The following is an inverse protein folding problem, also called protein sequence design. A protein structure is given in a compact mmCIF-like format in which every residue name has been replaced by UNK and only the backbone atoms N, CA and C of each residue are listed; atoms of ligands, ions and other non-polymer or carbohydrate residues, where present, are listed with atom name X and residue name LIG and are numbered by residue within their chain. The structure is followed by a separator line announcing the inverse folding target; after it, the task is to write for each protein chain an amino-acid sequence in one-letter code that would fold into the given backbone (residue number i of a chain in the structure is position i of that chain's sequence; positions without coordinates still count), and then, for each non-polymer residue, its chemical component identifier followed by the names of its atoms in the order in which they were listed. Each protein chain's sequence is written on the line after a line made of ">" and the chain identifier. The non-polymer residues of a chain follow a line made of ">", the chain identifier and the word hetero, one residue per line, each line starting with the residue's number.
data_IF_010469202176
#
_entry.id   IF_010469202176
#
_cell.length_a   1.000
_cell.length_b   1.000
_cell.length_c   1.000
_cell.angle_alpha   90.00
_cell.angle_beta   90.00
_cell.angle_gamma   90.00
#
_symmetry.space_group_name_H-M   'P 1'
#
loop_
_entity.id
_entity.type
_entity.pdbx_description
1 polymer ?
#
# COMPACT_ATOMS: atom_id res chain seq x y z
N UNK A 1 -12.32 2.26 -15.90
CA UNK A 1 -10.76 2.68 -15.79
C UNK A 1 -10.46 2.53 -14.16
N UNK A 2 -9.63 1.97 -13.70
CA UNK A 2 -9.67 1.50 -12.30
C UNK A 2 -9.24 2.87 -11.23
N UNK A 3 -10.48 3.57 -10.43
CA UNK A 3 -9.42 4.00 -9.54
C UNK A 3 -8.54 3.79 -8.05
N UNK A 4 -7.33 4.71 -8.00
CA UNK A 4 -6.32 3.91 -6.62
C UNK A 4 -6.59 4.56 -5.61
N UNK A 5 -7.52 4.28 -3.99
CA UNK A 5 -7.00 5.19 -3.29
C UNK A 5 -5.98 4.46 -2.28
N UNK A 6 -5.06 5.38 -1.96
CA UNK A 6 -4.15 5.15 -1.28
C UNK A 6 -4.31 5.94 0.51
N UNK A 7 -3.83 4.75 1.58
CA UNK A 7 -3.80 5.61 2.49
C UNK A 7 -2.57 6.09 2.38
N UNK A 8 -2.58 6.83 3.56
CA UNK A 8 -0.68 7.92 3.60
C UNK A 8 0.15 7.18 4.81
N UNK A 9 -0.55 6.70 6.09
CA UNK A 9 0.34 6.65 6.90
C UNK A 9 0.62 4.73 6.89
N UNK A 10 2.00 5.13 6.91
CA UNK A 10 2.95 3.31 6.86
C UNK A 10 2.38 2.74 5.91
N UNK A 11 2.24 3.29 4.50
CA UNK A 11 1.25 3.05 3.35
C UNK A 11 2.40 3.50 1.88
N UNK A 12 2.15 5.23 2.09
CA UNK A 12 2.52 6.17 1.33
C UNK A 12 3.64 6.69 1.62
N UNK A 13 3.79 7.13 3.19
CA UNK A 13 4.93 7.45 3.55
C UNK A 13 4.77 7.40 5.28
N UNK A 14 5.88 8.17 5.45
CA UNK A 14 5.92 8.22 7.21
C UNK A 14 5.57 9.80 7.47
N UNK A 15 4.52 9.67 8.09
CA UNK A 15 4.18 11.14 8.76
C UNK A 15 4.46 11.78 10.05
N UNK A 16 5.25 12.91 10.25
CA UNK A 16 5.42 13.64 11.78
C UNK A 16 4.89 15.03 11.53
N UNK A 17 3.65 15.18 12.39
CA UNK A 17 3.25 16.37 12.82
C UNK A 17 4.39 16.86 13.52
N UNK A 18 4.19 18.37 13.01
CA UNK A 18 5.45 19.51 13.78
C UNK A 18 4.65 20.10 14.41
N UNK A 19 5.40 21.12 15.81
CA UNK A 19 4.37 21.35 16.70
C UNK A 19 3.60 23.13 16.25
N UNK A 20 3.77 23.36 14.61
CA UNK A 20 2.63 24.06 14.90
C UNK A 20 1.66 23.41 13.93
N UNK A 21 1.46 22.35 13.96
CA UNK A 21 0.26 21.66 13.64
C UNK A 21 0.23 20.90 12.11
N UNK A 22 1.51 21.31 11.23
CA UNK A 22 1.71 20.99 9.83
C UNK A 22 1.82 19.27 10.29
N UNK A 23 2.24 19.18 9.08
CA UNK A 23 2.58 17.71 8.25
C UNK A 23 4.22 17.51 7.86
N UNK A 24 4.93 16.76 7.97
CA UNK A 24 5.84 16.76 7.31
C UNK A 24 5.83 14.97 6.66
N UNK A 25 5.41 14.89 5.69
CA UNK A 25 5.23 13.71 4.65
C UNK A 25 6.35 13.07 4.23
N UNK A 26 7.17 12.00 4.50
CA UNK A 26 8.26 11.34 3.94
C UNK A 26 7.99 10.28 3.02
N UNK A 27 8.29 10.28 2.07
CA UNK A 27 7.49 9.02 1.03
C UNK A 27 8.39 7.47 1.59
N UNK A 28 7.37 6.46 1.70
CA UNK A 28 8.48 5.14 1.83
C UNK A 28 8.81 4.90 0.50
N UNK A 29 9.97 3.85 0.86
CA UNK A 29 10.31 3.29 -0.31
C UNK A 29 9.66 2.61 -1.55
N UNK A 30 10.58 3.11 -2.46
CA UNK A 30 9.80 2.58 -3.84
C UNK A 30 8.34 3.12 -4.02
N UNK A 31 7.83 3.95 -3.36
CA UNK A 31 6.38 4.76 -3.73
C UNK A 31 6.11 5.64 -4.65
N UNK A 32 7.06 6.46 -4.97
CA UNK A 32 7.65 7.62 -5.84
C UNK A 32 7.64 6.52 -7.68
N UNK A 33 8.17 5.84 -7.38
CA UNK A 33 8.33 4.70 -8.62
C UNK A 33 7.38 4.32 -9.10
N UNK A 34 6.74 3.70 -8.23
CA UNK A 34 4.80 2.94 -8.05
C UNK A 34 3.97 4.05 -8.69
N UNK A 35 4.01 4.71 -8.04
CA UNK A 35 3.12 6.32 -8.24
C UNK A 35 3.30 6.49 -10.11
N UNK A 36 4.77 6.54 -10.15
CA UNK A 36 4.87 6.93 -11.56
C UNK A 36 4.56 5.89 -12.95
N UNK A 37 5.05 4.83 -11.93
CA UNK A 37 4.47 3.22 -12.85
C UNK A 37 2.93 3.41 -13.14
N UNK A 38 2.03 4.31 -12.23
CA UNK A 38 0.62 4.08 -12.46
C UNK A 38 -0.13 5.52 -12.72
N UNK A 39 0.65 6.24 -13.82
CA UNK A 39 0.94 7.49 -14.00
C UNK A 39 -0.38 7.44 -14.63
N UNK A 40 -1.34 6.65 -15.53
CA UNK A 40 -2.66 6.35 -16.13
C UNK A 40 -3.59 6.43 -15.26
N UNK A 41 -3.41 5.71 -14.26
CA UNK A 41 -4.60 5.79 -13.33
C UNK A 41 -5.02 6.50 -12.35
N UNK A 42 -6.62 7.01 -12.40
CA UNK A 42 -6.73 8.49 -11.31
C UNK A 42 -6.17 7.91 -10.04
N UNK A 43 -5.76 8.84 -9.02
CA UNK A 43 -5.24 8.32 -7.55
C UNK A 43 -6.06 9.14 -6.92
N UNK A 44 -6.22 8.85 -5.78
CA UNK A 44 -6.99 9.25 -5.05
C UNK A 44 -6.45 9.14 -3.18
N UNK A 45 -6.84 9.63 -2.62
CA UNK A 45 -6.83 9.19 -0.84
C UNK A 45 -7.74 8.99 0.15
N UNK A 46 -7.68 7.63 0.78
CA UNK A 46 -8.58 7.90 1.83
C UNK A 46 -7.53 7.42 3.19
N UNK A 47 -7.74 8.67 4.23
CA UNK A 47 -6.63 8.70 5.43
C UNK A 47 -7.41 9.31 6.34
N UNK A 48 -7.15 9.13 7.71
CA UNK A 48 -7.73 9.59 8.76
C UNK A 48 -6.92 11.10 9.06
N UNK A 49 -7.16 12.49 9.28
CA UNK A 49 -5.58 13.38 9.99
C UNK A 49 -6.20 13.94 11.25
N UNK A 50 -6.98 13.05 11.86
CA UNK A 50 -7.91 13.44 13.09
C UNK A 50 -8.89 14.38 13.13
N UNK A 51 -9.48 14.77 14.21
CA UNK A 51 -10.15 15.86 14.43
C UNK A 51 -9.90 17.05 14.98
N UNK A 52 -8.86 17.58 14.87
CA UNK A 52 -8.92 18.83 14.89
C UNK A 52 -9.14 19.93 13.54
N UNK A 53 -9.59 20.61 13.98
CA UNK A 53 -9.74 22.31 13.09
C UNK A 53 -8.38 21.82 11.70
N UNK A 54 -9.42 21.99 10.74
CA UNK A 54 -8.10 22.07 9.52
C UNK A 54 -7.29 21.03 9.31
N UNK A 55 -7.33 19.80 9.81
CA UNK A 55 -6.27 18.82 9.64
C UNK A 55 -6.56 18.10 8.58
N UNK A 56 -7.20 18.07 7.71
CA UNK A 56 -7.34 17.84 6.78
C UNK A 56 -6.77 18.41 5.34
N UNK A 57 -7.16 19.86 5.85
CA UNK A 57 -6.46 21.25 4.75
C UNK A 57 -4.43 20.54 4.98
N UNK A 58 -4.51 20.78 6.47
CA UNK A 58 -3.21 20.44 6.81
C UNK A 58 -2.14 19.44 6.11
N UNK A 59 -2.82 18.49 5.87
CA UNK A 59 -2.35 17.19 5.86
C UNK A 59 -2.67 16.90 4.19
N UNK A 60 -3.41 17.79 3.50
CA UNK A 60 -3.94 17.57 1.56
C UNK A 60 -2.33 18.91 1.16
N UNK A 61 -2.34 19.75 2.24
CA UNK A 61 -0.76 20.56 1.74
C UNK A 61 0.34 20.16 1.52
N UNK A 62 0.74 19.05 2.44
CA UNK A 62 1.59 18.31 2.87
C UNK A 62 1.73 17.11 1.73
N UNK A 63 0.72 16.35 1.94
CA UNK A 63 -0.07 15.48 0.86
C UNK A 63 0.90 16.08 -0.89
N UNK A 64 0.20 17.42 -0.59
CA UNK A 64 1.00 18.05 -2.41
C UNK A 64 2.78 18.18 -2.09
N UNK A 65 3.41 18.59 -1.28
CA UNK A 65 4.41 18.99 -0.87
C UNK A 65 5.28 17.35 -1.57
N UNK A 66 4.92 16.50 -0.66
CA UNK A 66 5.45 15.06 -0.82
C UNK A 66 5.24 14.33 -1.88
N UNK A 67 3.89 14.69 -2.97
CA UNK A 67 3.92 13.61 -4.16
C UNK A 67 3.32 14.80 -5.09
N UNK A 68 3.98 15.72 -5.47
CA UNK A 68 4.29 16.99 -6.60
C UNK A 68 3.32 16.33 -7.93
N UNK A 69 2.25 16.81 -8.62
CA UNK A 69 1.54 16.72 -9.27
C UNK A 69 1.05 14.92 -9.32
N UNK A 70 0.77 14.33 -8.40
CA UNK A 70 0.55 12.79 -8.35
C UNK A 70 -1.27 12.54 -7.97
N UNK A 71 -1.29 13.57 -7.04
CA UNK A 71 -2.80 13.54 -6.84
C UNK A 71 -3.65 14.94 -6.79
N UNK A 72 -4.30 15.01 -8.29
CA UNK A 72 -4.73 16.42 -8.79
C UNK A 72 -6.29 16.70 -8.75
N UNK A 73 -7.06 15.47 -8.10
CA UNK A 73 -8.39 15.62 -8.21
C UNK A 73 -8.84 15.36 -6.98
N UNK A 74 -8.86 16.70 -5.78
CA UNK A 74 -9.52 16.98 -4.87
C UNK A 74 -10.96 15.79 -4.63
N UNK A 75 -11.84 15.58 -5.37
CA UNK A 75 -12.99 15.08 -5.55
C UNK A 75 -12.67 13.53 -4.67
N UNK A 76 -11.37 12.86 -5.27
CA UNK A 76 -10.88 11.76 -4.65
C UNK A 76 -10.16 11.94 -3.89
N UNK A 77 -9.88 13.06 -2.74
CA UNK A 77 -9.26 13.01 -1.32
C UNK A 77 -10.74 12.86 -0.40
N UNK A 78 -10.05 12.00 0.20
CA UNK A 78 -11.34 11.47 1.43
C UNK A 78 -10.09 11.46 2.83
N UNK A 79 -11.41 12.63 3.68
CA UNK A 79 -10.50 12.27 5.08
C UNK A 79 -11.37 11.90 6.19
N UNK A 80 -10.89 11.20 7.09
CA UNK A 80 -11.84 10.47 8.24
C UNK A 80 -11.74 9.24 8.75
N UNK A 81 -12.18 9.01 9.76
CA UNK A 81 -12.00 7.94 10.82
C UNK A 81 -12.47 6.48 9.54
N UNK A 82 -11.71 6.00 9.06
CA UNK A 82 -11.42 4.05 8.63
C UNK A 82 -11.99 3.28 9.53
N UNK A 83 -12.92 3.63 10.54
CA UNK A 83 -13.57 2.29 11.67
C UNK A 83 -14.73 1.75 10.73
N UNK A 84 -14.85 2.24 9.71
CA UNK A 84 -16.48 1.85 9.39
C UNK A 84 -16.38 1.69 7.55
N UNK A 85 -17.15 1.19 7.03
CA UNK A 85 -17.88 1.36 5.52
C UNK A 85 -18.00 2.39 5.11
N UNK A 86 -18.17 3.73 6.18
CA UNK A 86 -18.94 4.78 4.99
C UNK A 86 -18.23 5.35 4.65
N UNK A 87 -16.66 5.52 5.06
CA UNK A 87 -15.64 6.73 3.85
C UNK A 87 -15.21 5.73 2.62
N UNK A 88 -15.11 4.22 2.78
CA UNK A 88 -14.73 3.94 1.55
C UNK A 88 -16.05 3.84 0.48
N UNK A 89 -17.32 4.13 1.05
CA UNK A 89 -18.32 3.94 -0.05
C UNK A 89 -18.77 5.41 -0.54
N UNK A 90 -18.33 6.60 0.45
CA UNK A 90 -18.28 8.09 -0.07
C UNK A 90 -17.07 8.05 -1.07
N UNK A 91 -16.18 7.27 -1.14
CA UNK A 91 -14.61 7.22 -1.58
C UNK A 91 -14.98 6.57 -3.30
N UNK A 92 -16.18 5.36 -3.33
CA UNK A 92 -16.81 4.95 -4.55
C UNK A 92 -17.43 5.75 -5.08
N UNK A 93 -18.89 6.33 -4.12
CA UNK A 93 -19.42 7.24 -5.17
C UNK A 93 -18.99 8.46 -6.03
N UNK A 94 -17.71 9.13 -5.25
CA UNK A 94 -16.87 10.00 -5.79
C UNK A 94 -16.18 9.80 -7.43
N UNK A 95 -15.96 8.57 -7.66
CA UNK A 95 -15.47 8.21 -8.81
C UNK A 95 -16.70 7.63 -10.04
N UNK A 96 -18.14 8.12 -9.61
CA UNK A 96 -19.19 7.89 -10.47
C UNK A 96 -19.23 6.13 -10.95
N UNK A 97 -18.22 5.49 -10.92
CA UNK A 97 -18.40 4.14 -11.18
C UNK A 97 -18.47 2.91 -10.14
N UNK A 98 -18.16 1.35 -10.41
CA UNK A 98 -18.96 0.49 -9.50
C UNK A 98 -17.68 0.43 -8.44
N UNK A 99 -17.91 -0.47 -7.51
CA UNK A 99 -17.12 -0.39 -6.02
C UNK A 99 -15.65 -1.30 -7.09
N UNK A 100 -15.83 -2.24 -7.68
CA UNK A 100 -14.90 -3.20 -8.43
C UNK A 100 -13.46 -2.28 -9.21
N UNK A 101 -14.14 -1.39 -9.42
CA UNK A 101 -13.46 -0.23 -10.42
C UNK A 101 -12.64 0.42 -9.45
N UNK A 102 -12.55 0.46 -8.10
CA UNK A 102 -11.96 0.59 -7.34
C UNK A 102 -11.06 -0.03 -6.73
N UNK A 103 -9.44 0.35 -6.13
CA UNK A 103 -9.14 0.12 -5.45
C UNK A 103 -8.23 0.37 -3.74
N UNK A 104 -8.33 -0.30 -3.19
CA UNK A 104 -7.70 0.25 -1.89
C UNK A 104 -6.30 -0.40 -1.24
N UNK A 105 -5.19 1.01 -1.31
CA UNK A 105 -4.42 0.42 -1.01
C UNK A 105 -3.75 1.14 0.51
N UNK A 106 -3.58 -0.26 1.33
CA UNK A 106 -3.60 0.16 2.74
C UNK A 106 -3.01 -0.87 3.88
N UNK A 107 -2.05 -0.60 4.11
CA UNK A 107 -1.07 -1.71 4.90
C UNK A 107 -1.90 -2.41 6.29
N UNK A 108 -3.10 -1.52 6.94
CA UNK A 108 -4.00 -1.76 7.94
C UNK A 108 -5.05 -3.05 7.14
N UNK A 109 -5.04 -4.50 8.02
CA UNK A 109 -5.86 -5.20 7.94
C UNK A 109 -7.21 -4.97 7.70
N UNK A 110 -7.59 -4.18 9.21
CA UNK A 110 -8.67 -4.32 9.24
C UNK A 110 -9.18 -3.29 8.29
N UNK A 111 -8.43 -2.05 7.93
CA UNK A 111 -9.22 -0.82 7.45
C UNK A 111 -9.66 -1.63 5.68
N UNK A 112 -8.49 -2.90 5.32
CA UNK A 112 -8.82 -3.26 3.98
C UNK A 112 -10.13 -4.10 4.43
N UNK A 113 -10.44 -4.57 5.30
CA UNK A 113 -11.44 -5.37 5.80
C UNK A 113 -13.04 -4.47 5.23
N UNK A 114 -13.15 -3.60 6.02
CA UNK A 114 -13.82 -2.13 5.28
C UNK A 114 -14.36 -2.11 3.92
N UNK A 115 -13.19 -1.72 3.52
CA UNK A 115 -12.77 -1.85 2.35
C UNK A 115 -13.26 -2.77 0.90
N UNK A 116 -13.25 -3.92 1.75
CA UNK A 116 -13.76 -4.88 0.85
C UNK A 116 -15.21 -5.19 1.16
N UNK A 117 -15.67 -4.70 2.16
CA UNK A 117 -17.50 -4.49 2.20
C UNK A 117 -17.82 -3.62 1.40
N UNK A 118 -17.16 -2.59 0.99
CA UNK A 118 -17.60 -1.41 -0.04
C UNK A 118 -17.14 -1.86 -1.31
N UNK A 119 -16.80 -3.22 -1.42
CA UNK A 119 -16.74 -4.13 -2.74
C UNK A 119 -15.87 -3.42 -3.96
N UNK A 120 -14.72 -3.21 -3.12
CA UNK A 120 -13.55 -2.42 -3.47
C UNK A 120 -12.44 -3.75 -3.19
N UNK A 121 -11.74 -3.41 -4.67
CA UNK A 121 -10.20 -4.61 -4.64
C UNK A 121 -9.30 -3.83 -3.37
N UNK A 122 -8.11 -4.54 -3.34
CA UNK A 122 -7.52 -4.36 -2.10
C UNK A 122 -6.07 -4.44 -2.47
N UNK A 123 -4.88 -4.10 -2.29
CA UNK A 123 -3.62 -4.16 -2.11
C UNK A 123 -3.47 -4.05 -0.27
N UNK A 124 -2.26 -4.56 -0.30
CA UNK A 124 -1.76 -4.49 1.23
C UNK A 124 -0.46 -3.58 1.21
N UNK A 125 -0.05 -3.00 -0.21
CA UNK A 125 1.32 -2.37 -0.52
C UNK A 125 1.03 -1.51 -1.31
N UNK A 126 1.66 -0.30 -2.05
CA UNK A 126 1.59 0.28 -2.87
C UNK A 126 2.10 -0.36 -4.22
N UNK A 127 2.86 -0.90 -4.13
CA UNK A 127 4.17 -2.18 -4.81
C UNK A 127 2.91 -3.21 -5.64
N UNK A 128 2.17 -3.96 -5.03
CA UNK A 128 0.87 -4.13 -5.54
C UNK A 128 -0.52 -3.75 -6.05
N UNK A 129 -0.56 -2.56 -6.34
CA UNK A 129 -1.67 -1.59 -6.67
C UNK A 129 -1.75 -2.17 -8.09
N UNK A 130 -0.70 -2.51 -8.51
CA UNK A 130 -1.11 -2.84 -10.31
C UNK A 130 -1.40 -4.25 -10.25
N UNK A 131 -1.45 -5.28 -9.55
CA UNK A 131 -1.65 -6.64 -9.10
C UNK A 131 -2.83 -6.71 -8.86
N UNK A 132 -3.51 -5.78 -8.17
CA UNK A 132 -4.81 -5.38 -7.48
C UNK A 132 -5.83 -5.14 -9.03
N UNK A 133 -5.12 -4.32 -9.45
CA UNK A 133 -5.83 -4.06 -10.77
C UNK A 133 -6.14 -4.97 -11.57
N UNK A 134 -5.32 -5.92 -12.23
CA UNK A 134 -5.39 -6.84 -12.71
C UNK A 134 -5.73 -8.42 -12.18
N UNK A 135 -6.32 -8.39 -10.93
CA UNK A 135 -6.96 -9.37 -9.92
C UNK A 135 -5.70 -10.43 -10.05
N UNK A 136 -4.56 -10.34 -10.01
CA UNK A 136 -3.53 -11.03 -9.27
C UNK A 136 -3.21 -11.29 -7.79
N UNK A 137 -3.25 -12.26 -7.02
CA UNK A 137 -3.51 -12.34 -5.57
C UNK A 137 -1.47 -12.26 -5.08
N UNK A 138 -1.77 -12.14 -3.90
CA UNK A 138 -0.60 -11.54 -3.17
C UNK A 138 -0.50 -12.32 -1.86
N UNK A 139 0.68 -13.40 -1.69
CA UNK A 139 0.82 -14.78 -0.95
C UNK A 139 2.08 -13.79 0.15
N UNK A 140 1.56 -14.42 1.23
CA UNK A 140 3.06 -14.54 1.74
C UNK A 140 3.82 -15.85 1.41
N UNK A 141 4.85 -15.32 1.66
CA UNK A 141 6.30 -16.05 0.98
C UNK A 141 7.38 -15.98 1.70
N UNK A 142 8.12 -17.27 2.51
CA UNK A 142 8.81 -17.49 2.89
C UNK A 142 10.22 -17.04 2.07
N UNK A 143 11.67 -16.79 2.28
CA UNK A 143 12.38 -16.84 1.82
C UNK A 143 13.55 -17.15 2.67
N UNK A 144 14.27 -18.41 2.05
CA UNK A 144 15.66 -18.48 2.81
C UNK A 144 16.80 -17.86 2.19
N UNK A 145 17.66 -17.28 3.19
CA UNK A 145 18.61 -16.00 3.14
C UNK A 145 19.78 -16.47 3.00
N UNK A 146 20.66 -16.59 2.35
CA UNK A 146 21.96 -17.12 2.59
C UNK A 146 22.85 -16.10 3.66
N UNK A 147 23.73 -17.12 4.66
CA UNK A 147 24.47 -16.50 5.73
C UNK A 147 25.59 -15.40 5.38
N UNK A 148 26.23 -15.13 3.90
CA UNK A 148 27.01 -13.84 3.82
C UNK A 148 26.34 -12.92 2.54
N UNK A 149 25.80 -11.96 2.85
CA UNK A 149 25.35 -10.64 2.07
C UNK A 149 24.30 -10.82 1.69
N UNK A 150 23.46 -12.11 1.90
CA UNK A 150 22.15 -12.51 1.46
C UNK A 150 20.86 -11.24 1.79
N UNK A 151 20.93 -10.79 2.79
CA UNK A 151 19.68 -9.65 2.68
C UNK A 151 20.42 -8.40 2.16
N UNK A 152 21.48 -7.84 1.88
CA UNK A 152 21.50 -6.83 0.80
C UNK A 152 21.05 -7.13 -0.31
N UNK A 153 21.92 -8.19 -1.02
CA UNK A 153 21.20 -8.83 -2.56
C UNK A 153 19.43 -8.62 -2.15
N UNK A 154 18.86 -9.58 -0.60
CA UNK A 154 17.21 -9.68 -1.08
C UNK A 154 16.97 -8.01 -1.45
N UNK A 155 17.21 -7.38 -0.78
CA UNK A 155 16.79 -5.83 -0.87
C UNK A 155 17.05 -5.26 -2.21
N UNK A 156 17.73 -5.74 -2.68
CA UNK A 156 18.21 -4.88 -4.10
C UNK A 156 17.27 -5.69 -4.82
N UNK A 157 16.99 -6.93 -4.83
CA UNK A 157 16.26 -7.76 -5.85
C UNK A 157 14.40 -7.65 -5.51
N UNK A 158 14.23 -7.22 -4.34
CA UNK A 158 12.76 -6.45 -4.00
C UNK A 158 12.22 -5.67 -4.92
N UNK A 159 13.43 -4.99 -4.10
CA UNK A 159 12.94 -2.99 -4.75
C UNK A 159 12.86 -3.03 -6.18
N UNK A 160 12.90 -4.20 -7.02
CA UNK A 160 12.82 -4.32 -8.56
C UNK A 160 12.06 -5.47 -8.54
N UNK A 161 10.80 -5.85 -7.95
CA UNK A 161 9.66 -6.73 -8.05
C UNK A 161 8.90 -6.56 -7.34
N UNK A 162 7.92 -7.40 -7.53
CA UNK A 162 6.65 -7.20 -6.84
C UNK A 162 6.81 -8.36 -5.57
N UNK A 163 7.55 -8.02 -4.93
CA UNK A 163 8.38 -8.50 -3.42
C UNK A 163 7.91 -7.28 -2.86
N UNK A 164 7.85 -7.58 -0.82
CA UNK A 164 7.80 -6.67 -0.11
C UNK A 164 8.15 -7.31 1.28
N UNK A 165 9.81 -7.61 1.82
CA UNK A 165 10.21 -8.26 2.81
C UNK A 165 9.37 -7.32 4.03
N UNK A 166 8.44 -7.93 4.87
CA UNK A 166 8.32 -7.90 6.19
C UNK A 166 8.57 -7.96 7.08
N UNK A 167 9.21 -9.09 7.89
CA UNK A 167 10.18 -9.63 9.04
C UNK A 167 10.54 -10.42 8.90
N UNK A 168 11.99 -10.20 9.71
CA UNK A 168 13.13 -12.13 9.72
C UNK A 168 12.81 -12.65 10.83
N UNK A 169 12.03 -14.03 10.18
CA UNK A 169 11.42 -14.68 11.42
C UNK A 169 12.83 -15.34 12.05
N UNK A 170 14.15 -15.59 11.25
CA UNK A 170 15.50 -15.80 11.54
C UNK A 170 16.13 -15.06 10.79
N UNK A 171 17.88 -15.81 11.25
CA UNK A 171 18.99 -14.61 10.58
C UNK A 171 18.58 -14.89 8.85
N UNK A 172 18.09 -15.95 8.70
CA UNK A 172 18.16 -16.94 7.22
C UNK A 172 16.44 -17.09 6.78
N UNK A 173 15.45 -16.59 7.46
CA UNK A 173 14.39 -16.71 6.90
C UNK A 173 13.85 -15.44 6.91
N UNK A 174 13.21 -14.89 5.56
CA UNK A 174 12.33 -13.85 5.74
C UNK A 174 10.85 -14.03 5.02
N UNK A 175 9.90 -13.30 6.26
CA UNK A 175 8.94 -13.47 5.70
C UNK A 175 8.50 -12.14 4.58
N UNK A 176 8.56 -12.51 3.48
CA UNK A 176 7.29 -11.27 2.81
C UNK A 176 6.03 -11.41 2.51
N UNK A 177 5.51 -10.44 1.43
CA UNK A 177 4.49 -10.43 0.69
C UNK A 177 5.07 -10.26 -1.21
N UNK A 178 4.52 -11.11 -0.99
CA UNK A 178 4.71 -11.46 -3.13
C UNK A 178 3.58 -11.88 -4.06
N UNK A 179 3.47 -11.07 -4.90
CA UNK A 179 2.98 -11.77 -6.55
C UNK A 179 3.63 -13.19 -6.68
N UNK A 180 2.96 -14.12 -7.53
CA UNK A 180 3.48 -14.77 -8.60
C UNK A 180 4.87 -14.57 -9.50
N UNK A 181 4.61 -12.71 -9.91
CA UNK A 181 5.80 -12.61 -10.66
C UNK A 181 7.27 -12.01 -10.05
N UNK A 182 6.52 -11.87 -8.44
CA UNK A 182 7.47 -11.61 -7.46
C UNK A 182 8.39 -12.54 -6.32
N UNK A 183 7.88 -14.09 -6.22
CA UNK A 183 8.51 -15.32 -5.98
C UNK A 183 9.44 -15.77 -7.81
N UNK A 184 8.84 -15.22 -8.97
CA UNK A 184 9.48 -15.89 -9.62
C UNK A 184 10.78 -15.49 -9.26
N UNK A 185 10.88 -13.73 -9.24
CA UNK A 185 11.76 -12.81 -9.72
C UNK A 185 12.85 -13.35 -8.51
N UNK A 186 12.12 -13.60 -7.52
CA UNK A 186 12.93 -14.15 -6.30
C UNK A 186 14.27 -15.39 -6.47
N UNK A 187 13.48 -16.66 -7.34
CA UNK A 187 14.01 -17.61 -7.29
C UNK A 187 15.09 -17.67 -8.43
N UNK A 188 14.67 -16.75 -9.54
CA UNK A 188 15.33 -16.39 -10.87
C UNK A 188 16.93 -15.80 -9.95
N UNK A 189 16.47 -14.73 -9.21
CA UNK A 189 17.92 -13.88 -8.17
C UNK A 189 18.78 -15.27 -7.11
N UNK A 190 18.30 -16.40 -7.24
CA UNK A 190 18.77 -17.91 -6.40
C UNK A 190 18.21 -17.63 -5.06
N UNK A 191 16.98 -17.18 -5.11
CA UNK A 191 16.80 -17.52 -3.52
C UNK A 191 15.55 -18.42 -3.69
N UNK A 192 15.34 -19.30 -2.38
CA UNK A 192 14.59 -20.61 -1.98
C UNK A 192 13.41 -19.90 -1.39
N UNK A 193 12.37 -20.05 -2.02
CA UNK A 193 10.89 -19.45 -1.43
C UNK A 193 9.85 -20.51 -1.55
N UNK A 194 9.34 -20.55 -0.19
CA UNK A 194 7.96 -21.10 -0.41
C UNK A 194 6.38 -20.32 0.24
N UNK A 195 5.53 -20.43 -0.92
CA UNK A 195 4.49 -20.16 -0.81
C UNK A 195 3.49 -20.43 -0.10
N UNK A 196 2.83 -19.64 0.69
CA UNK A 196 2.34 -19.80 1.85
C UNK A 196 0.80 -19.17 1.58
N UNK A 197 0.03 -18.88 2.35
CA UNK A 197 -1.33 -18.20 2.30
C UNK A 197 -1.57 -16.96 1.78
N UNK A 198 -2.74 -16.91 1.42
CA UNK A 198 -2.93 -15.37 0.56
C UNK A 198 -3.15 -14.31 2.01
N UNK A 199 -2.30 -13.14 1.33
CA UNK A 199 -2.39 -12.08 2.29
C UNK A 199 -4.06 -11.43 2.81
N UNK A 200 -4.96 -11.59 1.91
CA UNK A 200 -6.59 -11.24 1.80
C UNK A 200 -7.05 -12.35 3.03
N UNK A 201 -6.60 -13.34 3.07
CA UNK A 201 -6.86 -14.54 4.13
C UNK A 201 -6.51 -14.37 5.65
N UNK A 202 -5.67 -13.76 5.43
CA UNK A 202 -5.23 -13.84 6.96
C UNK A 202 -5.76 -12.44 7.58
N UNK A 203 -6.50 -12.75 8.17
CA UNK A 203 -7.35 -12.03 9.55
C UNK A 203 -5.83 -12.09 10.71
N UNK A 204 -5.08 -10.80 10.46
CA UNK A 204 -4.10 -10.72 11.78
C UNK A 204 -2.87 -11.52 11.86
N UNK A 205 -1.87 -11.48 11.22
CA UNK A 205 -0.67 -12.00 11.76
C UNK A 205 -0.30 -11.12 12.34
N UNK A 206 -0.45 -10.09 13.21
CA UNK A 206 0.07 -9.17 14.22
C UNK A 206 0.34 -10.41 15.50
N UNK A 207 1.69 -10.19 16.44
CA UNK A 207 1.25 -11.05 17.60
C UNK A 207 0.46 -10.19 18.69
#
# INVERSE_FOLDING_TARGET
>A
MTTLFFDIGATLADGVREPDGSWLLTPLPRVSQVLDALAAEPKGIISNPGTEQDAAERLTVALHAAFPGRFTDDRLLHFGPKDSRAIFDDAVASTGGPADDCVFVGEAPAERAFARTAGMRLAPHPVFARAAIEDRPVFWTSIDVPEVGGLGVLKSVANGTEAVPSRTSSPHLVLAMATGLGVEALRQAGFTTEVRERVENTAALSP
#
